data_IF_762284737281
#
_entry.id   IF_762284737281
#
_cell.length_a   1.000
_cell.length_b   1.000
_cell.length_c   1.000
_cell.angle_alpha   90.00
_cell.angle_beta   90.00
_cell.angle_gamma   90.00
#
_symmetry.space_group_name_H-M   'P 1'
#
loop_
_entity.id
_entity.type
_entity.pdbx_description
1 polymer ?
#
# COMPACT_ATOMS: atom_id res chain seq x y z
N UNK A 1 -59.77 43.41 -12.03
CA UNK A 1 -59.24 43.20 -13.80
C UNK A 1 -58.53 42.02 -12.89
N UNK A 2 -58.16 40.97 -14.26
CA UNK A 2 -57.55 39.83 -14.02
C UNK A 2 -57.69 38.87 -12.77
N UNK A 3 -58.77 37.74 -13.20
CA UNK A 3 -58.53 36.26 -12.80
C UNK A 3 -57.33 35.72 -13.45
N UNK A 4 -56.92 33.86 -13.75
CA UNK A 4 -57.42 33.35 -13.48
C UNK A 4 -56.24 32.52 -12.45
N UNK A 5 -55.94 31.51 -12.02
CA UNK A 5 -56.58 29.92 -12.02
C UNK A 5 -55.22 28.90 -11.39
N UNK A 6 -56.08 27.68 -10.65
CA UNK A 6 -57.24 26.51 -10.76
C UNK A 6 -56.69 25.43 -11.52
N UNK A 7 -55.88 24.73 -11.17
CA UNK A 7 -56.04 23.07 -11.42
C UNK A 7 -55.84 22.41 -10.64
N UNK A 8 -56.55 21.50 -9.77
CA UNK A 8 -57.20 20.64 -10.22
C UNK A 8 -57.38 19.59 -11.21
N UNK A 9 -57.08 17.86 -10.90
CA UNK A 9 -57.80 17.15 -9.85
C UNK A 9 -57.71 15.86 -9.45
N UNK A 10 -58.07 15.33 -8.63
CA UNK A 10 -58.72 13.32 -8.72
C UNK A 10 -57.69 12.77 -8.95
N UNK A 11 -58.23 11.33 -8.63
CA UNK A 11 -58.77 10.75 -7.29
C UNK A 11 -58.26 9.48 -6.55
N UNK A 12 -58.86 9.07 -5.73
CA UNK A 12 -58.78 7.78 -4.62
C UNK A 12 -60.22 6.89 -4.77
N UNK A 13 -59.62 5.73 -5.00
CA UNK A 13 -59.99 4.53 -4.61
C UNK A 13 -59.56 3.27 -5.09
N UNK A 14 -59.34 2.13 -4.60
CA UNK A 14 -59.37 1.05 -3.30
C UNK A 14 -60.38 0.35 -2.99
N UNK A 15 -59.80 -0.92 -2.61
CA UNK A 15 -60.89 -2.25 -2.42
C UNK A 15 -60.94 -2.81 -3.59
N UNK A 16 -61.19 -4.47 -3.19
CA UNK A 16 -60.46 -5.54 -2.45
C UNK A 16 -60.55 -7.09 -2.98
N UNK A 17 -59.44 -7.81 -2.67
CA UNK A 17 -59.73 -9.30 -2.14
C UNK A 17 -60.87 -10.11 -2.84
N UNK A 18 -59.93 -11.20 -3.67
CA UNK A 18 -60.06 -12.46 -3.33
C UNK A 18 -58.97 -13.56 -3.45
N UNK A 19 -59.44 -14.50 -3.07
CA UNK A 19 -58.23 -16.21 -3.92
C UNK A 19 -59.02 -17.16 -4.46
N UNK A 20 -57.93 -17.63 -4.54
CA UNK A 20 -58.68 -19.48 -5.41
C UNK A 20 -57.37 -20.11 -5.15
N UNK A 21 -57.21 -21.41 -5.08
CA UNK A 21 -55.68 -22.32 -4.51
C UNK A 21 -56.03 -23.81 -5.48
N UNK A 22 -55.01 -24.37 -6.25
CA UNK A 22 -54.90 -25.54 -6.54
C UNK A 22 -53.48 -25.86 -6.50
N UNK A 23 -52.66 -27.02 -6.70
CA UNK A 23 -52.19 -27.62 -7.12
C UNK A 23 -52.00 -29.04 -7.94
N UNK A 24 -51.26 -29.53 -8.71
CA UNK A 24 -50.93 -30.71 -8.94
C UNK A 24 -49.51 -30.73 -9.88
N UNK A 25 -49.00 -32.06 -9.91
CA UNK A 25 -47.57 -32.84 -10.07
C UNK A 25 -47.94 -34.54 -10.09
N UNK A 26 -47.00 -35.55 -10.19
CA UNK A 26 -46.00 -35.23 -11.54
C UNK A 26 -46.11 -36.60 -12.73
N UNK A 27 -45.10 -36.42 -13.57
CA UNK A 27 -45.11 -37.73 -14.68
C UNK A 27 -43.79 -37.50 -14.72
N UNK A 28 -43.26 -39.15 -15.13
CA UNK A 28 -42.11 -39.55 -15.97
C UNK A 28 -42.32 -40.67 -16.73
N UNK A 29 -41.82 -40.87 -17.98
CA UNK A 29 -41.55 -41.97 -18.23
C UNK A 29 -39.54 -42.12 -18.76
N UNK A 30 -39.08 -43.31 -18.94
CA UNK A 30 -37.86 -43.84 -19.71
C UNK A 30 -38.04 -45.57 -19.73
N UNK A 31 -37.71 -45.85 -21.11
CA UNK A 31 -36.65 -46.16 -20.82
C UNK A 31 -35.64 -46.90 -21.81
N UNK A 32 -34.05 -47.48 -21.59
CA UNK A 32 -33.45 -48.15 -22.81
C UNK A 32 -32.34 -47.56 -23.36
N UNK A 33 -30.92 -47.30 -23.78
CA UNK A 33 -30.71 -48.98 -23.62
C UNK A 33 -29.03 -49.05 -23.23
N UNK A 34 -28.65 -49.97 -23.26
CA UNK A 34 -27.40 -51.14 -22.78
C UNK A 34 -25.86 -50.27 -23.47
N UNK A 35 -25.08 -50.30 -22.50
CA UNK A 35 -24.25 -51.66 -22.38
C UNK A 35 -23.08 -51.14 -21.24
N UNK A 36 -22.70 -52.60 -20.90
CA UNK A 36 -21.14 -52.17 -19.72
C UNK A 36 -20.30 -53.33 -19.67
N UNK A 37 -18.85 -52.69 -19.55
CA UNK A 37 -17.63 -53.26 -19.19
C UNK A 37 -16.61 -52.78 -18.44
N UNK A 38 -15.30 -53.13 -17.90
CA UNK A 38 -15.54 -53.83 -17.27
C UNK A 38 -13.96 -53.15 -16.36
N UNK A 39 -13.55 -53.88 -14.88
CA UNK A 39 -12.35 -53.63 -14.14
C UNK A 39 -11.28 -54.17 -14.92
N UNK A 40 -10.21 -53.36 -14.65
CA UNK A 40 -9.06 -54.10 -14.88
C UNK A 40 -7.62 -52.88 -14.03
N UNK A 41 -7.39 -53.21 -13.27
CA UNK A 41 -6.42 -52.28 -12.23
C UNK A 41 -4.92 -53.46 -12.31
N UNK A 42 -3.92 -52.53 -12.45
CA UNK A 42 -2.45 -52.52 -12.86
C UNK A 42 -1.83 -51.61 -12.29
N UNK A 43 -0.54 -51.85 -11.82
CA UNK A 43 0.77 -50.59 -11.68
C UNK A 43 1.96 -51.01 -11.34
N UNK A 44 2.86 -50.77 -12.34
CA UNK A 44 4.09 -51.58 -12.48
C UNK A 44 4.94 -50.89 -13.30
N UNK A 45 6.32 -50.70 -13.60
CA UNK A 45 7.38 -50.62 -14.62
C UNK A 45 7.76 -49.50 -14.85
N UNK A 46 8.92 -49.20 -14.89
CA UNK A 46 10.05 -48.64 -15.26
C UNK A 46 10.65 -49.26 -16.29
N UNK A 47 10.84 -48.15 -17.48
CA UNK A 47 12.00 -48.89 -18.50
C UNK A 47 12.31 -47.73 -19.42
N UNK A 48 13.26 -47.68 -19.41
CA UNK A 48 13.94 -46.44 -20.41
C UNK A 48 15.35 -46.98 -21.45
N UNK A 49 14.83 -46.76 -22.35
CA UNK A 49 15.78 -46.77 -24.10
C UNK A 49 14.82 -46.34 -24.76
N UNK A 50 15.48 -45.89 -26.42
CA UNK A 50 16.80 -44.82 -26.09
C UNK A 50 17.14 -44.17 -27.39
N UNK A 51 18.29 -43.73 -27.88
CA UNK A 51 19.05 -42.74 -29.22
C UNK A 51 17.86 -42.84 -30.24
N UNK A 52 18.12 -41.75 -30.60
CA UNK A 52 18.03 -40.95 -31.93
C UNK A 52 18.51 -39.71 -32.31
N UNK A 53 20.13 -39.96 -32.64
CA UNK A 53 20.74 -38.47 -32.86
C UNK A 53 20.60 -37.92 -34.84
N UNK A 54 21.00 -36.79 -34.95
CA UNK A 54 21.58 -36.46 -35.81
C UNK A 54 22.39 -35.08 -35.33
N UNK A 55 23.71 -34.61 -36.25
CA UNK A 55 24.77 -34.10 -36.39
C UNK A 55 24.21 -32.74 -36.59
N UNK A 56 24.86 -31.17 -36.07
CA UNK A 56 25.73 -30.68 -36.99
C UNK A 56 27.13 -30.23 -36.33
N UNK A 57 28.04 -29.68 -36.79
CA UNK A 57 29.88 -29.93 -36.28
C UNK A 57 29.41 -28.15 -36.79
N UNK A 58 30.67 -27.48 -36.60
CA UNK A 58 31.87 -27.24 -35.58
C UNK A 58 31.68 -25.85 -34.89
N UNK A 59 32.71 -25.14 -33.96
CA UNK A 59 34.03 -25.56 -34.02
C UNK A 59 34.54 -24.69 -32.59
N UNK A 60 35.41 -25.21 -31.81
CA UNK A 60 36.38 -24.63 -30.65
C UNK A 60 37.22 -25.73 -29.76
N UNK A 61 38.55 -25.66 -30.59
CA UNK A 61 39.27 -26.34 -29.99
C UNK A 61 40.21 -26.36 -28.64
N UNK A 62 40.03 -27.50 -27.57
CA UNK A 62 41.01 -27.10 -26.21
C UNK A 62 40.67 -26.35 -25.04
N UNK A 63 40.74 -27.09 -23.88
CA UNK A 63 41.39 -28.22 -23.52
C UNK A 63 41.26 -28.40 -22.16
N UNK A 64 41.41 -29.96 -22.04
CA UNK A 64 41.36 -30.46 -20.53
C UNK A 64 40.96 -29.90 -19.19
N UNK A 65 39.94 -30.54 -18.88
CA UNK A 65 39.71 -31.65 -17.72
C UNK A 65 41.14 -31.28 -16.54
N UNK A 66 40.49 -31.67 -15.19
CA UNK A 66 39.71 -32.04 -14.47
C UNK A 66 39.78 -32.16 -12.98
N UNK A 67 38.94 -31.94 -12.07
CA UNK A 67 38.85 -31.69 -10.49
C UNK A 67 37.78 -32.15 -10.12
N UNK A 68 37.17 -32.74 -9.17
CA UNK A 68 35.98 -32.86 -8.60
C UNK A 68 36.02 -32.54 -7.05
N UNK A 69 34.52 -32.34 -6.45
CA UNK A 69 33.87 -32.30 -5.28
C UNK A 69 34.46 -31.82 -4.53
N UNK A 70 34.44 -30.92 -3.38
CA UNK A 70 34.26 -30.59 -2.45
C UNK A 70 33.44 -29.97 -1.46
N UNK A 71 32.53 -30.41 -0.50
CA UNK A 71 31.86 -29.77 0.53
C UNK A 71 32.76 -29.18 1.61
N UNK A 72 32.26 -28.27 2.29
CA UNK A 72 32.93 -27.65 3.45
C UNK A 72 32.74 -26.17 3.67
N UNK A 73 32.35 -26.09 5.43
CA UNK A 73 31.91 -25.27 6.33
C UNK A 73 32.84 -24.16 6.50
N UNK A 74 32.34 -23.09 7.05
CA UNK A 74 33.23 -22.81 8.29
C UNK A 74 34.38 -21.92 8.44
N UNK A 75 34.48 -20.57 8.15
CA UNK A 75 35.94 -19.78 9.15
C UNK A 75 36.99 -20.25 8.80
N UNK A 76 37.87 -19.20 8.38
CA UNK A 76 39.00 -18.54 9.03
C UNK A 76 39.70 -17.08 8.62
N UNK A 77 40.04 -16.58 9.43
CA UNK A 77 40.98 -15.23 9.21
C UNK A 77 40.92 -14.06 8.50
N UNK A 78 40.83 -13.01 9.23
CA UNK A 78 40.71 -11.57 8.60
C UNK A 78 42.47 -11.22 7.80
N UNK A 79 42.49 -9.48 7.13
CA UNK A 79 43.85 -9.30 7.11
C UNK A 79 43.28 -8.33 6.41
N UNK A 80 44.32 -7.36 6.94
CA UNK A 80 44.27 -5.91 6.41
C UNK A 80 43.51 -4.57 6.72
N UNK A 81 42.95 -4.63 7.92
CA UNK A 81 43.69 -2.82 8.14
C UNK A 81 43.52 -1.46 7.35
N UNK A 82 42.41 -0.47 8.23
CA UNK A 82 42.10 0.64 7.20
C UNK A 82 41.44 1.55 8.27
N UNK A 83 42.21 2.16 9.14
CA UNK A 83 42.00 2.89 10.17
C UNK A 83 41.43 4.31 9.89
N UNK A 84 40.40 5.46 10.13
CA UNK A 84 40.18 6.37 10.09
C UNK A 84 40.26 6.81 11.26
N UNK A 85 40.39 8.40 11.71
CA UNK A 85 39.62 8.43 13.12
C UNK A 85 38.43 9.65 13.36
N UNK A 86 38.26 8.72 14.66
CA UNK A 86 36.88 9.72 14.67
C UNK A 86 37.47 10.98 16.20
N UNK A 87 36.71 12.33 15.36
CA UNK A 87 36.92 13.51 15.91
C UNK A 87 36.02 13.42 17.08
N UNK A 88 36.72 13.84 18.58
CA UNK A 88 35.27 14.12 19.42
C UNK A 88 35.45 15.67 19.87
N UNK A 89 34.17 16.20 19.37
CA UNK A 89 33.89 17.55 19.84
C UNK A 89 33.17 17.32 21.59
N UNK A 90 33.80 17.87 22.26
CA UNK A 90 33.80 17.66 23.96
C UNK A 90 32.47 19.05 23.87
N UNK A 91 31.98 18.88 25.28
CA UNK A 91 31.46 19.71 26.27
C UNK A 91 31.63 19.35 27.77
N UNK A 92 32.01 20.82 28.33
CA UNK A 92 31.78 20.93 30.02
C UNK A 92 30.72 21.20 30.38
N UNK A 93 30.74 21.00 31.74
CA UNK A 93 30.84 20.71 33.23
C UNK A 93 29.65 20.79 34.18
N UNK A 94 29.30 20.52 35.08
CA UNK A 94 30.56 20.23 36.19
C UNK A 94 30.22 19.21 36.66
N UNK A 95 31.41 17.86 37.78
CA UNK A 95 31.07 16.95 38.47
C UNK A 95 30.17 17.04 40.55
N UNK A 96 29.92 16.14 40.20
CA UNK A 96 29.49 15.89 41.96
C UNK A 96 30.02 14.67 42.07
N UNK A 97 30.47 14.37 43.26
CA UNK A 97 31.19 12.56 43.94
C UNK A 97 31.14 13.14 44.95
N UNK A 98 30.60 11.40 46.09
CA UNK A 98 30.16 11.54 47.11
C UNK A 98 30.34 9.45 47.17
N UNK A 99 31.20 9.02 47.44
CA UNK A 99 31.06 7.60 47.96
C UNK A 99 30.81 7.94 49.54
N UNK A 100 29.96 6.48 49.81
CA UNK A 100 29.10 5.97 51.03
C UNK A 100 29.29 4.80 51.66
N UNK A 101 29.94 4.18 52.49
CA UNK A 101 29.23 2.19 52.58
C UNK A 101 28.74 2.37 53.77
N UNK A 102 28.28 1.25 54.05
CA UNK A 102 27.75 1.33 55.27
C UNK A 102 26.80 -0.69 55.34
N UNK A 103 27.29 -1.89 56.03
CA UNK A 103 26.36 -3.06 56.05
C UNK A 103 25.76 -3.35 57.35
N UNK A 104 25.36 -4.24 57.76
CA UNK A 104 24.81 -5.11 57.51
C UNK A 104 23.13 -5.84 57.92
N UNK A 105 22.09 -6.21 56.99
CA UNK A 105 20.98 -7.03 57.44
C UNK A 105 20.33 -6.67 59.01
N UNK A 106 19.56 -8.00 59.58
CA UNK A 106 19.39 -9.23 58.79
C UNK A 106 17.76 -8.90 58.68
N UNK A 107 17.61 -10.24 58.02
CA UNK A 107 15.99 -11.23 58.14
C UNK A 107 14.78 -10.80 58.85
N UNK A 108 13.81 -10.93 58.28
CA UNK A 108 12.54 -11.87 59.15
C UNK A 108 11.43 -12.30 57.91
N UNK A 109 10.99 -12.80 58.21
CA UNK A 109 9.87 -13.86 57.10
C UNK A 109 8.20 -13.42 57.40
N UNK A 110 7.15 -12.76 56.12
CA UNK A 110 6.16 -12.60 56.82
C UNK A 110 4.44 -12.80 55.58
N UNK A 111 3.86 -13.02 54.86
CA UNK A 111 3.31 -12.88 53.86
C UNK A 111 1.98 -11.73 54.28
N UNK A 112 0.85 -11.85 53.28
CA UNK A 112 -0.64 -10.86 53.50
C UNK A 112 -0.49 -9.86 52.91
N UNK A 113 -1.94 -9.56 52.55
CA UNK A 113 -2.79 -8.41 52.34
C UNK A 113 -2.44 -7.18 51.43
N UNK A 114 -3.53 -7.41 49.89
CA UNK A 114 -3.74 -6.50 49.03
C UNK A 114 -3.88 -4.99 49.82
N UNK A 115 -3.07 -4.24 49.06
CA UNK A 115 -2.90 -3.15 48.82
C UNK A 115 -2.91 -2.12 47.58
N UNK A 116 -3.85 -1.50 47.13
CA UNK A 116 -3.94 -0.38 46.10
C UNK A 116 -3.00 0.93 46.45
N UNK A 117 -1.75 1.21 45.68
CA UNK A 117 -1.40 2.43 46.00
C UNK A 117 -1.18 2.90 44.42
N UNK A 118 -1.54 3.60 43.88
CA UNK A 118 -1.16 4.53 42.66
C UNK A 118 0.32 5.53 42.50
N UNK A 119 0.87 3.94 42.22
CA UNK A 119 2.76 4.12 41.47
C UNK A 119 2.34 5.15 40.42
N UNK A 120 2.81 6.36 40.14
CA UNK A 120 2.98 6.92 39.01
C UNK A 120 4.11 6.73 38.62
N UNK A 121 4.03 6.10 37.63
CA UNK A 121 5.19 5.04 36.63
C UNK A 121 5.84 6.43 36.07
N UNK A 122 6.95 6.86 36.10
CA UNK A 122 7.81 7.72 35.65
C UNK A 122 7.99 7.25 34.44
N UNK A 123 7.89 7.45 33.09
CA UNK A 123 8.00 6.77 32.19
C UNK A 123 9.65 7.60 31.44
N UNK A 124 10.44 6.57 31.77
CA UNK A 124 11.45 6.60 31.15
C UNK A 124 11.51 6.78 29.79
N UNK A 125 11.81 8.06 29.06
CA UNK A 125 11.90 8.68 27.64
C UNK A 125 12.47 7.84 27.01
N UNK A 126 11.61 6.17 26.36
CA UNK A 126 12.63 5.29 25.06
C UNK A 126 12.95 6.33 24.44
N UNK A 127 14.31 6.75 23.82
CA UNK A 127 14.52 6.98 22.93
C UNK A 127 14.32 6.24 21.70
N UNK A 128 13.70 6.09 20.85
CA UNK A 128 13.36 5.20 20.06
C UNK A 128 14.95 5.34 18.92
N UNK A 129 15.10 4.68 18.35
CA UNK A 129 16.32 4.19 17.29
C UNK A 129 16.04 5.49 16.58
N UNK A 130 16.70 6.40 15.67
CA UNK A 130 16.08 7.09 15.07
C UNK A 130 15.58 6.55 13.58
N UNK A 131 13.95 6.77 13.31
CA UNK A 131 13.70 6.43 12.24
C UNK A 131 14.14 7.04 11.18
N UNK A 132 14.30 5.27 9.94
CA UNK A 132 15.65 5.69 8.73
C UNK A 132 14.49 6.39 7.95
N UNK A 133 14.95 7.80 7.61
CA UNK A 133 14.03 8.72 6.36
C UNK A 133 12.98 8.02 5.13
N UNK A 134 12.46 7.42 5.04
CA UNK A 134 11.98 6.70 4.32
C UNK A 134 11.94 7.60 2.71
N UNK A 135 13.12 8.03 1.87
CA UNK A 135 12.68 8.89 1.03
C UNK A 135 13.95 9.67 0.84
N UNK A 136 15.04 10.00 1.52
CA UNK A 136 16.11 10.51 1.21
C UNK A 136 16.74 9.89 0.10
N UNK A 137 17.17 10.64 -1.06
CA UNK A 137 17.70 10.10 -2.39
C UNK A 137 18.79 11.02 -2.42
N UNK A 138 20.03 10.65 -2.65
CA UNK A 138 20.97 11.51 -3.20
C UNK A 138 21.55 10.91 -4.48
N UNK A 139 21.88 12.21 -5.23
CA UNK A 139 22.38 11.39 -6.93
C UNK A 139 23.24 12.37 -7.46
N UNK A 140 24.61 11.76 -7.85
CA UNK A 140 25.78 12.98 -8.19
C UNK A 140 25.02 13.12 -10.19
N UNK A 141 24.91 14.66 -10.16
CA UNK A 141 24.98 15.25 -11.17
C UNK A 141 26.40 15.95 -11.51
N UNK A 142 25.87 16.50 -12.89
CA UNK A 142 26.95 17.16 -13.66
C UNK A 142 27.69 18.71 -13.89
N UNK A 143 27.38 19.13 -12.59
CA UNK A 143 27.69 20.25 -12.61
C UNK A 143 29.24 20.53 -12.05
N UNK A 144 29.83 21.98 -12.66
CA UNK A 144 31.18 21.98 -11.93
C UNK A 144 31.36 23.56 -11.07
N UNK A 145 30.50 24.30 -10.78
CA UNK A 145 30.44 24.80 -9.48
C UNK A 145 30.09 26.61 -10.17
N UNK A 146 29.33 27.32 -10.09
CA UNK A 146 28.56 28.05 -10.13
C UNK A 146 28.94 29.17 -8.92
N UNK A 147 28.18 27.96 -7.73
CA UNK A 147 28.09 28.60 -6.10
C UNK A 147 26.93 28.92 -5.64
N UNK A 148 25.72 28.41 -6.52
CA UNK A 148 24.18 28.44 -6.51
C UNK A 148 23.85 26.76 -5.78
N UNK A 149 23.14 27.03 -4.88
CA UNK A 149 21.70 25.83 -4.66
C UNK A 149 20.28 26.27 -5.41
N UNK A 150 19.85 24.94 -6.25
CA UNK A 150 18.91 25.47 -7.08
C UNK A 150 17.60 24.56 -6.27
N UNK A 151 16.72 24.89 -5.58
CA UNK A 151 15.52 24.26 -5.33
C UNK A 151 14.68 23.55 -6.34
N UNK A 152 14.10 22.14 -6.16
CA UNK A 152 13.53 21.35 -7.40
C UNK A 152 12.31 20.68 -6.92
N UNK A 153 11.56 20.15 -7.48
CA UNK A 153 10.37 19.43 -7.81
C UNK A 153 10.67 18.70 -8.74
N UNK A 154 9.70 17.43 -8.46
CA UNK A 154 9.66 16.66 -9.57
C UNK A 154 7.93 16.49 -10.62
N UNK A 155 7.40 17.32 -9.93
CA UNK A 155 5.92 17.78 -10.80
C UNK A 155 5.97 19.33 -10.52
N UNK A 156 5.20 19.94 -11.78
CA UNK A 156 4.95 21.64 -11.58
C UNK A 156 4.12 21.96 -11.13
N UNK A 157 3.04 21.10 -10.46
CA UNK A 157 2.00 21.28 -9.67
C UNK A 157 2.04 20.20 -8.79
N UNK A 158 1.23 20.81 -7.76
CA UNK A 158 0.76 19.38 -7.01
C UNK A 158 -0.77 19.09 -6.68
N UNK A 159 -2.02 18.34 -6.96
CA UNK A 159 -2.71 18.01 -6.63
C UNK A 159 -3.00 17.53 -5.00
N UNK A 160 -3.94 18.36 -3.94
CA UNK A 160 -3.96 18.33 -3.10
C UNK A 160 -5.56 17.76 -2.59
N UNK A 161 -6.15 16.50 -3.33
CA UNK A 161 -7.58 16.10 -3.03
C UNK A 161 -7.73 16.20 -1.17
N UNK A 162 -8.90 16.87 -1.44
CA UNK A 162 -9.68 17.21 -0.18
C UNK A 162 -11.12 16.03 0.05
N UNK A 163 -10.84 15.77 1.35
CA UNK A 163 -12.12 14.17 1.63
C UNK A 163 -11.41 13.07 1.76
N UNK A 164 -9.86 12.72 1.34
CA UNK A 164 -9.15 11.93 1.53
C UNK A 164 -9.16 11.17 2.82
N UNK A 165 -8.33 9.99 3.25
CA UNK A 165 -8.02 10.01 4.46
C UNK A 165 -6.17 10.27 4.89
N UNK A 166 -6.22 11.01 5.77
CA UNK A 166 -5.18 11.35 6.88
C UNK A 166 -3.59 10.35 6.46
N UNK A 167 -4.04 9.17 6.46
CA UNK A 167 -3.28 8.33 6.41
C UNK A 167 -2.02 7.94 5.42
N UNK A 168 -3.06 8.62 4.05
CA UNK A 168 -2.76 8.94 2.50
C UNK A 168 -2.33 10.44 2.28
N UNK A 169 -2.10 11.29 2.75
CA UNK A 169 -1.43 12.57 2.46
C UNK A 169 -1.06 12.87 0.76
N UNK A 170 -1.34 13.85 0.33
CA UNK A 170 -1.04 14.10 -0.93
C UNK A 170 0.99 13.96 -1.04
N UNK A 171 1.14 13.30 -2.02
CA UNK A 171 2.62 13.33 -2.06
C UNK A 171 3.45 13.95 -3.56
N UNK A 172 4.65 14.37 -2.83
CA UNK A 172 5.82 14.85 -3.83
C UNK A 172 6.85 15.31 -3.45
N UNK A 173 8.10 14.75 -4.55
CA UNK A 173 9.54 14.50 -4.52
C UNK A 173 9.88 15.80 -4.59
N UNK A 174 10.28 16.25 -3.64
CA UNK A 174 10.98 17.84 -3.94
C UNK A 174 12.33 17.63 -3.06
N UNK A 175 13.37 18.85 -3.77
CA UNK A 175 14.55 18.21 -3.57
C UNK A 175 16.18 19.89 -3.40
N UNK A 176 17.31 19.97 -3.72
CA UNK A 176 17.86 20.50 -3.90
C UNK A 176 19.14 20.20 -4.83
N UNK A 177 19.79 20.69 -5.67
CA UNK A 177 21.02 20.68 -6.44
C UNK A 177 21.44 21.39 -6.25
N UNK A 178 23.14 21.04 -6.19
CA UNK A 178 24.13 21.41 -5.32
C UNK A 178 24.89 22.12 -6.68
N UNK A 179 24.97 23.60 -6.96
CA UNK A 179 25.69 23.86 -8.20
C UNK A 179 27.06 24.82 -7.29
N UNK A 180 27.46 24.41 -6.31
CA UNK A 180 28.68 25.32 -5.42
C UNK A 180 29.64 24.65 -5.80
N UNK A 181 30.63 25.24 -5.88
CA UNK A 181 32.35 25.07 -6.17
C UNK A 181 32.57 24.25 -5.35
N UNK A 182 32.42 23.74 -3.56
CA UNK A 182 32.65 23.09 -2.83
C UNK A 182 32.10 22.67 -2.26
N UNK A 183 32.26 21.20 -1.26
CA UNK A 183 30.85 20.76 -0.84
C UNK A 183 30.60 21.82 0.47
N UNK A 184 29.44 21.84 0.82
CA UNK A 184 28.77 22.24 2.17
C UNK A 184 27.34 21.58 2.20
N UNK A 185 27.51 21.82 3.83
CA UNK A 185 25.96 21.38 4.67
C UNK A 185 24.64 22.51 3.35
N UNK A 186 24.52 22.63 2.77
CA UNK A 186 22.92 22.91 2.49
C UNK A 186 21.43 22.78 3.08
N UNK A 187 20.82 23.82 3.40
CA UNK A 187 19.54 23.35 3.97
C UNK A 187 18.66 24.12 2.45
N UNK A 188 17.58 23.74 2.75
CA UNK A 188 15.84 24.08 2.02
C UNK A 188 15.03 24.20 2.93
N UNK A 189 14.32 25.16 2.61
CA UNK A 189 13.08 25.38 3.58
C UNK A 189 11.81 24.91 2.89
N UNK A 190 11.20 24.39 3.48
CA UNK A 190 9.45 24.48 2.70
C UNK A 190 8.74 25.19 3.97
N UNK A 191 7.84 26.16 2.87
CA UNK A 191 6.50 26.26 3.03
C UNK A 191 6.02 26.46 2.40
N UNK A 192 4.64 26.24 3.50
CA UNK A 192 2.94 25.71 2.62
C UNK A 192 2.26 26.78 3.04
N UNK A 193 1.24 26.92 2.14
CA UNK A 193 -0.05 28.04 2.61
C UNK A 193 -0.75 27.45 3.56
N UNK A 194 -1.13 28.13 4.73
CA UNK A 194 -2.31 27.41 6.00
C UNK A 194 -3.57 27.55 4.78
N UNK A 195 -4.48 26.57 5.32
CA UNK A 195 -4.46 25.87 6.14
C UNK A 195 -3.65 24.26 5.94
N UNK A 196 -2.55 24.04 4.89
CA UNK A 196 -2.10 23.14 4.20
C UNK A 196 -0.71 22.91 5.71
N UNK A 197 -0.45 21.29 5.46
CA UNK A 197 0.57 20.85 6.45
C UNK A 197 1.43 19.99 5.24
N UNK A 198 2.78 20.49 5.88
CA UNK A 198 4.39 19.38 4.97
C UNK A 198 4.40 18.66 5.93
N UNK A 199 4.96 17.64 5.76
CA UNK A 199 5.73 16.89 6.76
C UNK A 199 6.58 17.28 7.44
N UNK A 200 7.51 18.01 6.84
CA UNK A 200 8.57 18.58 7.26
C UNK A 200 9.07 19.74 6.72
N UNK A 201 9.58 21.04 7.77
CA UNK A 201 9.80 22.48 7.59
C UNK A 201 11.35 22.57 6.67
N UNK A 202 11.51 21.36 6.20
CA UNK A 202 13.09 21.63 5.61
C UNK A 202 13.85 20.66 5.77
N UNK A 203 14.62 20.61 4.19
CA UNK A 203 15.44 19.41 4.44
C UNK A 203 17.11 20.05 4.27
N UNK A 204 17.86 19.39 4.59
CA UNK A 204 19.42 19.83 4.99
C UNK A 204 20.22 18.34 4.89
N UNK A 205 20.85 18.71 4.03
CA UNK A 205 22.49 17.84 3.52
C UNK A 205 23.69 18.34 3.30
N UNK A 206 24.55 17.29 2.95
CA UNK A 206 25.89 18.07 3.08
C UNK A 206 25.80 17.92 1.33
N UNK A 207 26.29 18.28 0.64
CA UNK A 207 26.19 18.36 -0.84
C UNK A 207 27.37 18.87 -1.51
N UNK A 208 28.32 17.95 -2.00
CA UNK A 208 29.61 18.50 -2.69
C UNK A 208 28.72 18.97 -4.46
N UNK A 209 29.47 19.24 -5.09
CA UNK A 209 29.51 20.07 -6.33
C UNK A 209 28.98 19.02 -7.03
N UNK A 210 27.76 20.02 -8.15
CA UNK A 210 26.77 18.68 -9.17
C UNK A 210 25.56 17.57 -8.06
N UNK A 211 26.10 17.10 -6.92
CA UNK A 211 24.93 16.31 -6.17
C UNK A 211 23.09 17.14 -6.22
N UNK A 212 22.61 16.51 -6.29
CA UNK A 212 20.88 16.38 -6.06
C UNK A 212 20.93 15.92 -4.94
N UNK A 213 20.31 16.54 -3.96
CA UNK A 213 19.49 15.55 -3.23
C UNK A 213 17.63 15.41 -3.27
N UNK A 214 17.26 14.63 -2.94
CA UNK A 214 15.46 14.34 -2.96
C UNK A 214 15.24 14.18 -2.22
N UNK A 215 13.62 14.05 -1.33
CA UNK A 215 12.97 13.59 -0.54
C UNK A 215 11.18 13.73 -1.00
N UNK A 216 10.72 12.54 -0.40
CA UNK A 216 9.00 12.71 -0.55
C UNK A 216 8.77 13.36 0.47
N UNK A 217 8.17 14.61 0.06
CA UNK A 217 7.25 15.46 0.48
C UNK A 217 6.49 15.04 0.70
N UNK A 218 5.39 14.82 2.00
CA UNK A 218 4.05 14.81 2.42
C UNK A 218 3.29 15.87 2.12
N UNK A 219 1.61 16.38 2.16
CA UNK A 219 1.19 17.56 2.31
C UNK A 219 -0.65 17.11 2.81
N UNK A 220 -1.01 17.25 4.05
CA UNK A 220 -2.12 16.97 4.63
C UNK A 220 -2.96 18.32 4.38
N UNK A 221 -3.84 18.00 3.81
CA UNK A 221 -5.29 18.57 3.60
C UNK A 221 -6.10 18.79 4.59
N UNK A 222 -6.35 19.57 5.64
CA UNK A 222 -7.77 19.58 7.09
C UNK A 222 -8.33 19.58 6.36
N UNK A 223 -9.85 18.70 6.47
CA UNK A 223 -11.17 18.88 6.27
C UNK A 223 -12.02 20.06 6.12
N UNK A 224 -11.71 21.04 7.27
CA UNK A 224 -11.97 22.18 6.71
C UNK A 224 -11.16 23.37 5.48
N UNK A 225 -10.56 22.89 4.65
CA UNK A 225 -9.69 23.76 3.92
C UNK A 225 -10.26 24.17 3.33
N UNK A 226 -10.27 25.23 2.09
CA UNK A 226 -11.04 26.18 0.96
C UNK A 226 -10.50 25.32 -0.20
N UNK A 227 -11.41 24.77 -0.95
CA UNK A 227 -11.05 24.35 -2.35
C UNK A 227 -10.38 25.73 -2.97
N UNK A 228 -9.50 25.42 -3.73
CA UNK A 228 -8.56 26.24 -4.11
C UNK A 228 -7.01 26.30 -4.25
N UNK A 229 -6.11 27.15 -5.43
CA UNK A 229 -5.24 27.14 -5.01
C UNK A 229 -4.38 27.64 -4.16
N UNK A 230 -3.00 26.94 -3.88
CA UNK A 230 -2.01 27.60 -2.37
C UNK A 230 -0.49 27.20 -3.13
N UNK A 231 0.06 28.24 -2.61
CA UNK A 231 1.76 28.00 -3.11
C UNK A 231 2.44 26.90 -2.30
N UNK A 232 3.57 26.68 -2.60
CA UNK A 232 4.46 25.57 -1.72
C UNK A 232 5.56 26.39 -2.40
N UNK A 233 6.30 26.69 -1.38
CA UNK A 233 7.71 27.85 -1.48
C UNK A 233 9.02 26.73 -1.26
N UNK A 234 9.71 27.03 -2.17
CA UNK A 234 11.43 25.68 -1.83
C UNK A 234 12.15 26.82 -2.00
N UNK A 235 13.17 27.23 -0.85
CA UNK A 235 14.22 28.34 -0.61
C UNK A 235 15.37 27.34 -0.27
N UNK A 236 16.02 27.60 -1.22
CA UNK A 236 17.76 27.23 -0.95
C UNK A 236 18.81 28.14 -1.49
N UNK A 237 19.12 28.44 -0.25
CA UNK A 237 20.26 30.15 -0.15
C UNK A 237 19.64 31.36 -0.71
N UNK A 238 19.77 31.72 -2.36
CA UNK A 238 19.02 32.57 -2.85
C UNK A 238 18.20 32.60 -3.61
N UNK A 239 18.01 30.83 -3.57
CA UNK A 239 16.98 30.84 -4.85
C UNK A 239 15.55 30.60 -4.41
N UNK A 240 14.22 30.41 -4.67
CA UNK A 240 13.16 29.81 -4.52
C UNK A 240 12.60 29.49 -5.81
N UNK A 241 11.67 28.50 -5.92
CA UNK A 241 10.77 27.56 -6.33
C UNK A 241 9.54 27.34 -5.97
N UNK A 242 8.24 27.99 -6.56
CA UNK A 242 7.10 28.08 -6.23
C UNK A 242 6.51 27.09 -7.11
N UNK A 243 5.54 26.01 -5.96
CA UNK A 243 4.90 25.25 -6.94
C UNK A 243 3.36 25.33 -6.69
N UNK A 244 2.65 25.71 -7.27
CA UNK A 244 1.33 25.89 -7.26
C UNK A 244 0.68 24.36 -6.58
N UNK A 245 -0.32 24.56 -5.65
CA UNK A 245 -1.11 23.05 -4.91
C UNK A 245 -2.64 23.59 -4.93
N UNK A 246 -2.83 22.31 -5.82
CA UNK A 246 -4.46 22.86 -6.16
C UNK A 246 -5.68 21.90 -4.73
N UNK A 247 -5.97 22.68 -4.05
CA UNK A 247 -6.97 21.87 -3.00
C UNK A 247 -7.93 21.33 -3.97
N UNK A 248 -8.95 20.83 -4.29
CA UNK A 248 -9.44 19.89 -5.22
C UNK A 248 -10.79 19.13 -4.28
N UNK A 249 -12.18 18.78 -3.96
CA UNK A 249 -13.00 18.34 -3.87
C UNK A 249 -12.71 16.62 -4.61
N UNK A 250 -12.30 15.84 -3.71
CA UNK A 250 -12.12 14.07 -4.56
C UNK A 250 -13.62 13.66 -5.25
N UNK A 251 -14.75 14.26 -5.36
CA UNK A 251 -15.74 14.12 -6.10
C UNK A 251 -15.92 15.22 -7.73
N UNK A 252 -14.92 15.91 -7.41
CA UNK A 252 -14.90 17.02 -8.65
C UNK A 252 -13.08 16.88 -9.15
N UNK A 253 -12.14 16.20 -8.73
CA UNK A 253 -11.03 15.49 -9.20
C UNK A 253 -11.13 14.43 -11.15
N UNK A 254 -10.15 15.12 -11.11
CA UNK A 254 -10.09 14.32 -12.61
C UNK A 254 -9.13 13.01 -12.44
N UNK A 255 -9.95 12.04 -12.16
CA UNK A 255 -9.95 10.38 -11.58
C UNK A 255 -9.49 9.63 -13.52
N UNK A 256 -9.28 10.61 -14.38
CA UNK A 256 -9.21 9.39 -15.50
C UNK A 256 -10.00 8.41 -16.11
N UNK A 257 -11.45 8.90 -15.38
CA UNK A 257 -12.64 7.82 -14.78
C UNK A 257 -12.50 6.92 -14.56
N UNK A 258 -11.55 6.75 -13.39
CA UNK A 258 -11.10 5.55 -12.02
C UNK A 258 -11.96 6.56 -11.02
N UNK A 259 -13.44 5.48 -10.42
CA UNK A 259 -14.45 6.20 -9.54
C UNK A 259 -14.13 5.95 -8.36
N UNK A 260 -13.39 5.21 -8.29
CA UNK A 260 -12.35 4.32 -6.79
C UNK A 260 -11.43 5.21 -6.20
N UNK A 261 -11.11 5.64 -7.11
CA UNK A 261 -9.79 6.99 -7.07
C UNK A 261 -9.80 7.77 -5.92
N UNK A 262 -9.03 7.68 -4.77
CA UNK A 262 -8.82 8.46 -3.49
C UNK A 262 -9.65 8.08 -2.59
N UNK A 263 -11.14 7.19 -2.97
CA UNK A 263 -12.02 7.28 -2.25
C UNK A 263 -11.81 6.39 -0.74
N UNK A 264 -12.95 7.45 -0.12
CA UNK A 264 -12.89 6.55 1.47
C UNK A 264 -13.12 4.88 1.07
N UNK A 265 -12.07 4.02 2.05
CA UNK A 265 -11.96 2.42 2.02
C UNK A 265 -12.21 2.38 3.79
N UNK A 266 -13.00 1.33 3.33
CA UNK A 266 -13.10 0.15 4.65
C UNK A 266 -12.49 -1.09 4.62
N UNK A 267 -12.20 -2.04 5.75
CA UNK A 267 -12.41 -3.36 5.16
C UNK A 267 -12.96 -4.04 7.18
N UNK A 268 -12.70 -5.34 6.51
CA UNK A 268 -13.01 -6.20 8.04
C UNK A 268 -12.34 -6.22 8.89
N UNK A 269 -10.73 -6.61 8.44
CA UNK A 269 -9.66 -6.38 9.35
C UNK A 269 -8.13 -5.64 9.27
N UNK A 270 -7.66 -5.38 9.31
CA UNK A 270 -6.35 -4.29 9.01
C UNK A 270 -4.81 -5.28 9.58
N UNK A 271 -3.93 -5.23 8.96
CA UNK A 271 -2.87 -6.11 9.28
C UNK A 271 -1.71 -4.67 10.14
N UNK A 272 -1.64 -4.80 11.41
CA UNK A 272 -0.59 -3.79 12.17
C UNK A 272 0.98 -4.34 12.62
N UNK A 273 1.31 -4.89 11.72
CA UNK A 273 2.43 -5.61 11.44
C UNK A 273 3.54 -4.47 10.88
N UNK A 274 3.21 -4.29 10.16
CA UNK A 274 3.87 -3.23 9.01
C UNK A 274 2.94 -1.84 8.59
N UNK A 275 3.40 -0.99 7.61
CA UNK A 275 2.71 0.12 6.59
C UNK A 275 1.97 -0.43 5.86
N UNK A 276 0.29 -0.69 5.93
CA UNK A 276 -0.64 -0.80 5.02
C UNK A 276 -1.91 -0.22 5.37
N UNK A 277 -1.48 0.68 4.78
CA UNK A 277 -2.70 2.15 4.71
C UNK A 277 -4.11 1.58 3.88
N UNK A 278 -4.97 1.52 4.48
CA UNK A 278 -6.24 1.20 3.79
C UNK A 278 -6.55 2.06 2.38
N UNK A 279 -5.98 3.10 2.50
CA UNK A 279 -6.48 4.47 1.54
C UNK A 279 -5.42 4.31 0.31
N UNK A 280 -4.36 3.63 0.55
CA UNK A 280 -3.29 3.20 -0.75
C UNK A 280 -3.66 2.03 -1.53
N UNK A 281 -5.08 1.29 -1.50
CA UNK A 281 -5.58 0.57 -2.25
C UNK A 281 -6.82 1.48 -3.23
N UNK A 282 -6.26 2.68 -3.38
CA UNK A 282 -7.02 3.55 -4.29
C UNK A 282 -6.33 4.64 -4.70
N UNK A 283 -4.92 4.96 -4.45
CA UNK A 283 -3.73 5.85 -4.74
C UNK A 283 -3.54 6.04 -6.21
N UNK A 284 -4.03 4.50 -6.72
CA UNK A 284 -3.15 4.94 -8.30
C UNK A 284 -1.81 4.13 -8.52
N UNK A 285 -1.27 4.45 -7.22
CA UNK A 285 0.19 3.26 -7.23
C UNK A 285 -0.09 1.91 -7.28
N UNK A 286 -0.05 1.47 -8.43
CA UNK A 286 0.00 0.38 -8.84
C UNK A 286 1.10 -0.91 -8.68
N UNK A 287 2.25 0.19 -7.83
CA UNK A 287 2.96 -0.67 -8.46
C UNK A 287 3.57 -1.33 -6.56
N UNK A 288 3.39 -2.95 -6.85
CA UNK A 288 3.31 -3.67 -5.58
C UNK A 288 4.73 -3.49 -5.01
N UNK A 289 5.73 -2.89 -5.71
CA UNK A 289 7.49 -2.81 -4.61
C UNK A 289 6.74 -1.88 -3.77
N UNK A 290 6.07 -0.85 -3.47
CA UNK A 290 5.73 -0.50 -2.29
C UNK A 290 5.52 -1.58 -0.83
N UNK A 291 5.30 -2.95 -1.02
CA UNK A 291 4.37 -4.23 -0.10
C UNK A 291 5.33 -3.45 1.33
N UNK A 292 4.39 -3.58 2.40
CA UNK A 292 4.85 -3.41 3.53
C UNK A 292 5.53 -1.82 4.30
N UNK A 293 6.03 -1.62 2.65
CA UNK A 293 6.44 0.65 3.28
C UNK A 293 5.42 1.09 3.31
N UNK A 294 3.99 1.11 2.97
CA UNK A 294 2.78 1.89 2.77
C UNK A 294 2.33 1.95 1.17
N UNK A 295 2.35 0.88 0.41
CA UNK A 295 1.32 0.53 -0.26
C UNK A 295 0.82 -0.87 -0.08
N UNK A 296 -0.58 -1.07 -0.40
CA UNK A 296 -1.25 -1.89 -0.43
C UNK A 296 -1.93 -2.12 0.73
N UNK A 297 -2.80 -3.07 1.05
CA UNK A 297 -3.95 -3.68 2.24
C UNK A 297 -3.13 -4.68 2.09
N UNK A 298 -3.43 -5.40 4.03
CA UNK A 298 -3.14 -6.38 4.56
C UNK A 298 -4.34 -7.16 5.40
N UNK A 299 -4.81 -8.28 5.60
CA UNK A 299 -5.32 -8.54 6.73
C UNK A 299 -5.35 -9.17 7.83
N UNK A 300 -5.99 -8.77 9.08
CA UNK A 300 -5.32 -9.04 10.15
C UNK A 300 -5.84 -10.75 10.77
N UNK A 301 -6.74 -11.33 9.61
CA UNK A 301 -7.50 -12.80 10.06
C UNK A 301 -7.10 -13.76 9.21
N UNK A 302 -5.63 -14.44 8.66
CA UNK A 302 -5.19 -15.37 8.12
C UNK A 302 -5.96 -17.00 8.17
N UNK A 303 -6.31 -17.25 6.75
CA UNK A 303 -7.10 -18.11 6.66
C UNK A 303 -8.54 -18.30 7.27
N UNK A 304 -8.98 -17.20 8.10
CA UNK A 304 -10.44 -16.63 7.92
C UNK A 304 -10.82 -16.12 6.58
N UNK A 305 -11.78 -16.27 6.46
CA UNK A 305 -12.83 -16.15 4.80
C UNK A 305 -14.36 -15.97 5.30
N UNK A 306 -15.01 -14.94 4.67
CA UNK A 306 -14.02 -13.95 3.90
C UNK A 306 -13.97 -12.94 4.51
N UNK A 307 -12.28 -11.93 4.47
CA UNK A 307 -12.33 -10.63 4.75
C UNK A 307 -13.63 -9.73 3.34
N UNK A 308 -13.70 -8.47 3.80
CA UNK A 308 -13.77 -7.85 3.04
C UNK A 308 -13.61 -6.31 2.97
N UNK A 309 -13.23 -5.66 1.42
CA UNK A 309 -12.44 -3.87 1.36
C UNK A 309 -13.90 -3.22 0.78
N UNK A 310 -14.28 -2.07 0.91
CA UNK A 310 -15.52 -1.26 0.48
C UNK A 310 -15.12 -0.24 0.15
N UNK A 311 -15.45 0.29 -1.09
CA UNK A 311 -14.72 1.64 -1.09
C UNK A 311 -16.21 2.07 -1.52
N UNK A 312 -16.28 3.71 -0.49
CA UNK A 312 -17.34 4.43 -1.28
C UNK A 312 -17.26 5.37 -2.13
N UNK A 313 -18.79 5.26 -3.61
CA UNK A 313 -18.01 6.15 -4.24
C UNK A 313 -18.82 7.35 -4.58
N UNK A 314 -19.25 7.30 -3.22
CA UNK A 314 -19.83 9.19 -2.49
C UNK A 314 -20.61 9.03 -3.68
N UNK A 315 -22.33 8.47 -3.42
CA UNK A 315 -23.08 8.72 -4.22
C UNK A 315 -23.29 7.63 -5.39
N UNK A 316 -24.31 7.02 -5.92
CA UNK A 316 -24.59 6.56 -7.25
C UNK A 316 -23.85 6.72 -7.85
N UNK A 317 -23.03 6.09 -8.75
CA UNK A 317 -22.56 6.21 -10.11
C UNK A 317 -22.60 4.84 -11.21
N UNK A 318 -22.33 4.88 -12.24
CA UNK A 318 -22.72 3.62 -12.73
C UNK A 318 -21.20 2.73 -13.30
N UNK A 319 -21.34 1.58 -13.12
CA UNK A 319 -20.32 0.65 -12.91
C UNK A 319 -19.96 -0.49 -13.90
N UNK A 320 -19.23 -0.33 -14.52
CA UNK A 320 -19.25 -1.86 -15.41
C UNK A 320 -18.27 -2.98 -15.29
N UNK A 321 -16.71 -2.03 -15.06
CA UNK A 321 -15.62 -2.79 -14.86
C UNK A 321 -15.34 -2.46 -13.71
N UNK A 322 -14.68 -3.66 -12.94
CA UNK A 322 -13.07 -3.36 -11.46
C UNK A 322 -12.29 -4.05 -11.76
N UNK A 323 -10.96 -3.11 -11.94
CA UNK A 323 -9.71 -4.02 -11.92
C UNK A 323 -8.80 -3.80 -10.68
N UNK A 324 -8.83 -5.33 -10.98
CA UNK A 324 -7.57 -5.27 -9.13
C UNK A 324 -6.50 -5.96 -9.10
N UNK A 325 -5.31 -5.17 -8.65
CA UNK A 325 -4.44 -5.42 -8.36
C UNK A 325 -3.79 -6.56 -7.13
N UNK A 326 -3.46 -7.59 -7.18
CA UNK A 326 -2.72 -8.35 -6.09
C UNK A 326 -0.80 -8.12 -6.08
N UNK A 327 -0.70 -8.63 -4.81
CA UNK A 327 1.21 -8.67 -4.66
C UNK A 327 1.68 -9.49 -5.46
N UNK A 328 2.23 -8.71 -6.51
CA UNK A 328 3.09 -9.49 -7.39
C UNK A 328 4.76 -8.79 -7.62
N UNK A 329 5.68 -9.40 -7.36
CA UNK A 329 6.85 -9.08 -7.40
C UNK A 329 7.59 -10.35 -7.44
N UNK A 330 9.20 -9.94 -8.02
CA UNK A 330 10.15 -11.31 -7.80
C UNK A 330 10.07 -11.73 -6.84
N UNK A 331 9.78 -10.78 -5.92
CA UNK A 331 10.42 -11.89 -4.69
C UNK A 331 8.94 -12.28 -4.01
N UNK A 332 7.73 -11.85 -3.98
CA UNK A 332 6.49 -12.27 -3.77
C UNK A 332 5.16 -12.29 -4.77
N UNK A 333 5.41 -13.11 -5.77
CA UNK A 333 4.90 -13.45 -6.88
C UNK A 333 3.53 -13.77 -7.00
N UNK A 334 2.32 -12.93 -7.32
CA UNK A 334 0.84 -13.56 -7.21
C UNK A 334 0.89 -14.78 -6.78
N UNK A 335 1.33 -15.63 -7.90
CA UNK A 335 1.05 -17.70 -7.86
C UNK A 335 1.10 -18.13 -6.38
N UNK A 336 2.22 -17.44 -5.67
CA UNK A 336 2.70 -17.64 -4.35
C UNK A 336 1.67 -16.91 -3.07
N UNK A 337 1.92 -15.77 -3.25
CA UNK A 337 1.38 -14.54 -2.23
C UNK A 337 -0.22 -13.87 -2.53
N UNK A 338 0.10 -13.75 -3.78
CA UNK A 338 -1.56 -12.87 -4.03
C UNK A 338 -2.81 -13.29 -3.56
N UNK A 339 -3.52 -12.75 -4.17
CA UNK A 339 -5.11 -12.83 -3.99
C UNK A 339 -5.90 -14.32 -5.01
N UNK A 340 -6.03 -15.31 -4.84
CA UNK A 340 -6.76 -16.50 -5.80
C UNK A 340 -7.93 -16.53 -5.91
N UNK A 341 -8.72 -16.30 -4.91
CA UNK A 341 -10.54 -16.40 -5.04
C UNK A 341 -11.16 -15.22 -4.23
N UNK A 342 -12.28 -14.65 -4.93
CA UNK A 342 -12.91 -13.32 -4.12
C UNK A 342 -13.63 -13.19 -5.50
N UNK A 343 -14.73 -12.56 -4.70
CA UNK A 343 -16.19 -12.13 -5.33
C UNK A 343 -15.88 -10.46 -5.85
N UNK A 344 -16.74 -9.95 -6.90
CA UNK A 344 -16.63 -8.39 -7.06
C UNK A 344 -18.16 -8.30 -6.25
N UNK A 345 -18.33 -7.38 -5.73
CA UNK A 345 -19.87 -7.16 -5.11
C UNK A 345 -20.13 -5.11 -5.42
N UNK A 346 -20.87 -4.70 -5.40
CA UNK A 346 -21.18 -3.75 -5.94
C UNK A 346 -22.67 -3.40 -4.95
N UNK A 347 -23.04 -2.37 -4.00
CA UNK A 347 -24.01 -1.92 -3.40
C UNK A 347 -25.09 -1.58 -4.58
N UNK A 348 -26.21 -1.15 -4.23
CA UNK A 348 -27.31 -0.88 -5.20
C UNK A 348 -28.50 -1.51 -4.04
N UNK A 349 -29.33 -0.27 -4.32
CA UNK A 349 -30.30 0.21 -3.00
C UNK A 349 -29.86 0.06 -1.14
N UNK A 350 -28.87 0.09 -1.27
CA UNK A 350 -28.22 -0.55 0.56
C UNK A 350 -27.38 -1.62 0.29
N UNK A 351 -28.00 -2.50 -0.50
CA UNK A 351 -27.66 -3.75 -0.39
C UNK A 351 -26.33 -4.49 -1.73
N UNK A 352 -25.64 -5.26 -1.04
CA UNK A 352 -24.61 -6.12 -2.10
C UNK A 352 -24.74 -6.97 -2.55
N UNK A 353 -24.62 -6.71 -3.49
CA UNK A 353 -24.52 -8.14 -4.85
C UNK A 353 -23.48 -8.74 -5.60
N UNK A 354 -23.28 -9.47 -5.42
CA UNK A 354 -21.74 -10.27 -6.89
C UNK A 354 -22.75 -9.03 -7.93
N UNK A 355 -21.27 -9.44 -8.70
CA UNK A 355 -21.18 -8.68 -10.29
C UNK A 355 -20.52 -9.37 -10.82
N UNK A 356 -18.94 -10.09 -10.39
CA UNK A 356 -18.13 -10.93 -11.22
C UNK A 356 -17.64 -11.95 -9.58
N UNK A 357 -17.12 -12.61 -10.44
CA UNK A 357 -16.49 -13.80 -9.48
C UNK A 357 -14.90 -14.13 -10.39
N UNK A 358 -13.79 -14.14 -9.42
CA UNK A 358 -12.56 -14.84 -9.64
C UNK A 358 -12.07 -15.56 -8.89
N UNK A 359 -11.09 -16.67 -9.13
CA UNK A 359 -11.03 -18.31 -8.95
C UNK A 359 -10.11 -18.76 -9.27
N UNK A 360 -8.88 -19.26 -8.86
CA UNK A 360 -8.31 -20.06 -9.25
C UNK A 360 -6.74 -18.85 -9.72
N UNK A 361 -6.63 -17.53 -9.59
CA UNK A 361 -5.93 -16.25 -10.21
C UNK A 361 -4.49 -17.11 -9.39
N UNK A 362 -3.87 -16.69 -10.54
CA UNK A 362 -2.40 -16.41 -10.18
C UNK A 362 -1.94 -15.10 -10.51
N UNK A 363 -1.91 -14.39 -11.35
CA UNK A 363 -1.60 -13.42 -11.82
C UNK A 363 -1.87 -11.94 -11.18
N UNK A 364 -0.66 -10.62 -11.21
CA UNK A 364 -0.54 -9.75 -10.34
C UNK A 364 -2.35 -8.89 -11.02
N UNK A 365 -2.22 -8.93 -11.79
CA UNK A 365 -3.68 -8.28 -12.04
C UNK A 365 -4.87 -8.80 -13.20
N UNK A 366 -6.31 -8.53 -12.45
CA UNK A 366 -7.58 -8.97 -12.76
C UNK A 366 -8.85 -7.96 -13.07
N UNK A 367 -8.89 -8.10 -14.39
CA UNK A 367 -9.79 -7.50 -14.98
C UNK A 367 -11.26 -7.99 -14.87
N UNK A 368 -12.32 -7.40 -14.48
CA UNK A 368 -13.75 -7.96 -14.19
C UNK A 368 -14.26 -6.97 -14.71
N UNK A 369 -14.91 -7.52 -16.21
CA UNK A 369 -15.62 -6.80 -16.85
C UNK A 369 -17.44 -7.23 -16.72
N UNK A 370 -18.52 -6.59 -16.41
CA UNK A 370 -20.22 -6.88 -16.36
C UNK A 370 -21.05 -6.06 -16.76
N UNK A 371 -22.25 -6.54 -16.76
CA UNK A 371 -23.33 -5.32 -17.33
C UNK A 371 -23.47 -4.05 -16.35
N UNK A 372 -23.42 -3.05 -16.90
CA UNK A 372 -23.13 -1.77 -16.04
C UNK A 372 -24.73 -1.84 -15.46
N UNK A 373 -24.10 -1.00 -13.86
CA UNK A 373 -25.21 -1.25 -12.69
C UNK A 373 -25.18 0.01 -12.03
N UNK A 374 -26.21 0.78 -11.65
CA UNK A 374 -25.83 2.28 -10.79
C UNK A 374 -25.93 1.62 -9.34
N UNK A 375 -24.51 1.84 -8.43
CA UNK A 375 -24.00 1.80 -7.55
C UNK A 375 -23.33 2.47 -6.43
N UNK A 376 -23.32 3.00 -5.19
CA UNK A 376 -22.90 3.94 -4.76
C UNK A 376 -21.42 3.26 -3.68
N UNK A 377 -21.24 2.28 -3.58
CA UNK A 377 -19.93 1.76 -3.50
C UNK A 377 -19.83 -0.03 -4.39
N UNK A 378 -18.58 -0.11 -4.40
CA UNK A 378 -17.95 -1.63 -4.55
C UNK A 378 -17.01 -2.32 -3.27
N UNK A 379 -16.99 -3.51 -3.23
CA UNK A 379 -16.52 -4.52 -2.47
C UNK A 379 -15.93 -5.42 -2.82
N UNK A 380 -14.78 -5.45 -2.27
CA UNK A 380 -13.97 -6.77 -2.77
C UNK A 380 -14.29 -7.75 -1.68
N UNK A 381 -14.42 -9.21 -1.62
CA UNK A 381 -15.12 -10.13 -0.89
C UNK A 381 -14.15 -11.08 -1.15
N UNK A 382 -13.15 -11.45 -0.15
CA UNK A 382 -11.91 -12.13 -0.38
C UNK A 382 -12.70 -13.48 0.00
N UNK A 383 -11.80 -14.48 -1.04
CA UNK A 383 -11.98 -16.36 -0.30
C UNK A 383 -11.35 -17.08 -0.30
N UNK A 384 -9.95 -16.10 -1.11
CA UNK A 384 -8.49 -17.09 -0.77
C UNK A 384 -7.24 -16.52 -1.11
N UNK A 385 -6.20 -16.91 -0.68
CA UNK A 385 -4.95 -16.43 -1.09
C UNK A 385 -4.04 -17.52 -1.83
N UNK A 386 -3.00 -17.58 -2.50
CA UNK A 386 -2.02 -18.71 -2.76
C UNK A 386 -1.16 -18.54 -1.93
N UNK A 387 -0.94 -17.74 -0.78
CA UNK A 387 -0.14 -17.93 0.32
C UNK A 387 -0.09 -19.15 0.89
N UNK A 388 0.67 -19.02 1.66
CA UNK A 388 1.04 -20.54 2.90
C UNK A 388 0.09 -20.09 4.42
N UNK A 389 0.63 -18.90 5.13
CA UNK A 389 -0.12 -17.76 6.01
C UNK A 389 -1.60 -17.63 5.25
N UNK A 390 -2.02 -17.36 4.10
CA UNK A 390 -3.70 -17.35 3.38
C UNK A 390 -4.22 -15.88 3.95
N UNK A 391 -3.23 -14.72 3.84
CA UNK A 391 -3.66 -13.42 4.38
C UNK A 391 -4.26 -13.07 2.81
N UNK A 392 -5.33 -12.54 2.63
CA UNK A 392 -5.47 -11.28 1.70
C UNK A 392 -4.88 -10.26 1.68
N UNK A 393 -4.37 -10.31 0.23
CA UNK A 393 -3.37 -8.85 -0.57
C UNK A 393 -3.64 -8.42 -1.43
N UNK A 394 -4.13 -7.29 -1.64
CA UNK A 394 -4.66 -6.36 -2.63
C UNK A 394 -3.58 -4.94 -2.60
N UNK A 395 -3.38 -4.54 -3.83
CA UNK A 395 -2.44 -3.84 -4.31
C UNK A 395 -3.17 -1.74 -4.36
N UNK A 396 -3.87 -2.07 -5.43
CA UNK A 396 -5.01 -1.17 -5.77
C UNK A 396 -5.79 -1.62 -6.82
N UNK A 397 -7.13 -1.33 -6.69
CA UNK A 397 -8.65 -0.91 -6.94
C UNK A 397 -9.13 -0.25 -7.31
N UNK A 398 -9.22 -0.05 -9.17
CA UNK A 398 -9.94 0.33 -9.60
C UNK A 398 -11.31 0.37 -10.38
N UNK A 399 -12.11 1.35 -10.42
CA UNK A 399 -13.31 1.07 -10.98
C UNK A 399 -14.09 2.35 -11.77
N UNK A 400 -14.68 1.57 -13.02
CA UNK A 400 -14.82 2.02 -13.83
C UNK A 400 -16.59 1.99 -14.89
N UNK A 401 -17.33 3.09 -15.29
CA UNK A 401 -18.31 3.10 -16.49
C UNK A 401 -17.92 2.46 -17.06
#
# INVERSE_FOLDING_TARGET
>A
MRRPRITAALAVAAAAVLAADAAVAPGLPAPGSVAAATLGSGASGSGTSGSGASESRASGSGASRSGTSGSGASELRASGTGTFGSGTSGTGTPGSGTSGSGEPGPETSGPWASGRGLAVQSSKLVIGAPAQDPGIRVRRGISKGTGRLTPISRAGRLIAPLGVDAACPAKLEIGMRSDAREPLYADMFVEIDRPLVASRPMLSSYLPPGYELGAKLLVGVPPVTPVGEYSLRLRAGKEELTVPVSVVDVGELDNGGNLALYRPVTASSQHTGANYPLCSVVDGDRDSSGWAGGNGWNDATSRVWPDTLDIALGGPRQVSRVDLYTLDTERYPAAWLGLRDWDVQVREDGRWRTVAQVRGNTAGTVRSDFAPVTADAVRISTLASNGPDNYSRIIEVEAYS
#
